data_IF_241496974489
#
_entry.id   IF_241496974489
#
_cell.length_a   1.000
_cell.length_b   1.000
_cell.length_c   1.000
_cell.angle_alpha   90.00
_cell.angle_beta   90.00
_cell.angle_gamma   90.00
#
_symmetry.space_group_name_H-M   'P 1'
#
loop_
_entity.id
_entity.type
_entity.pdbx_description
1 polymer ?
#
# COMPACT_ATOMS: atom_id res chain seq x y z
N UNK A 1 18.07 -14.81 -13.34
CA UNK A 1 16.94 -14.19 -13.10
C UNK A 1 15.66 -14.48 -12.84
N UNK A 2 15.26 -13.55 -11.68
CA UNK A 2 14.05 -14.19 -10.92
C UNK A 2 13.00 -14.02 -11.84
N UNK A 3 12.41 -14.85 -12.35
CA UNK A 3 10.94 -14.38 -13.00
C UNK A 3 9.97 -13.63 -12.26
N UNK A 4 9.54 -12.35 -13.02
CA UNK A 4 8.43 -11.26 -12.65
C UNK A 4 7.46 -12.60 -11.72
N UNK A 5 7.05 -12.04 -10.40
CA UNK A 5 5.85 -12.43 -9.70
C UNK A 5 4.73 -12.43 -10.35
N UNK A 6 3.68 -13.40 -10.10
CA UNK A 6 2.65 -13.61 -10.77
C UNK A 6 1.74 -12.57 -10.34
N UNK A 7 0.65 -12.19 -10.55
CA UNK A 7 -0.42 -11.26 -9.89
C UNK A 7 -0.66 -11.93 -8.59
N UNK A 8 -1.00 -13.32 -8.44
CA UNK A 8 -1.41 -13.92 -7.47
C UNK A 8 -0.68 -13.73 -6.57
N UNK A 9 1.02 -13.77 -6.64
CA UNK A 9 2.03 -13.79 -5.91
C UNK A 9 1.89 -12.22 -5.31
N UNK A 10 1.87 -11.61 -5.84
CA UNK A 10 1.71 -10.18 -5.36
C UNK A 10 0.66 -9.86 -4.75
N UNK A 11 -0.44 -10.30 -5.32
CA UNK A 11 -1.59 -9.73 -4.40
C UNK A 11 -1.29 -10.64 -2.63
N UNK A 12 -0.78 -11.63 -2.83
CA UNK A 12 -0.56 -12.09 -1.24
C UNK A 12 -0.03 -11.86 -0.40
N UNK A 13 1.56 -11.40 -1.37
CA UNK A 13 2.15 -10.85 -0.43
C UNK A 13 1.73 -9.21 0.26
N UNK A 14 0.66 -8.28 -0.73
CA UNK A 14 0.19 -6.85 -0.63
C UNK A 14 -0.91 -7.25 0.75
N UNK A 15 -1.57 -8.67 0.96
CA UNK A 15 -2.13 -8.94 1.87
C UNK A 15 -1.33 -8.96 3.47
N UNK A 16 -0.14 -9.91 3.10
CA UNK A 16 1.01 -9.96 4.22
C UNK A 16 1.25 -8.74 4.74
N UNK A 17 1.52 -7.57 3.52
CA UNK A 17 1.70 -6.25 3.88
C UNK A 17 0.90 -5.61 4.95
N UNK A 18 -0.09 -5.89 4.45
CA UNK A 18 -1.20 -5.72 4.87
C UNK A 18 -1.62 -5.95 6.29
N UNK A 19 -1.76 -7.11 6.73
CA UNK A 19 -1.85 -7.91 8.01
C UNK A 19 -0.51 -7.59 9.42
N UNK A 20 0.24 -7.57 8.66
CA UNK A 20 1.81 -6.62 9.43
C UNK A 20 1.40 -4.92 10.10
N UNK A 21 1.30 -4.79 8.83
CA UNK A 21 0.74 -2.81 9.30
C UNK A 21 -0.54 -2.91 9.83
N UNK A 22 -1.62 -3.61 9.91
CA UNK A 22 -2.81 -3.27 10.75
C UNK A 22 -3.71 -4.36 10.52
N UNK A 23 -3.53 -5.63 10.76
CA UNK A 23 -4.49 -6.63 11.27
C UNK A 23 -5.77 -6.52 11.07
N UNK A 24 -6.30 -5.11 11.95
CA UNK A 24 -7.89 -4.92 11.78
C UNK A 24 -8.54 -4.75 10.69
N UNK A 25 -7.61 -3.61 10.02
CA UNK A 25 -8.12 -3.04 8.68
C UNK A 25 -8.14 -4.35 7.74
N UNK A 26 -7.72 -5.34 7.80
CA UNK A 26 -7.74 -6.57 6.76
C UNK A 26 -9.16 -7.41 7.38
N UNK A 27 -9.31 -7.87 8.21
CA UNK A 27 -10.34 -8.58 9.27
C UNK A 27 -11.67 -7.59 8.77
N UNK A 28 -11.48 -5.93 8.73
CA UNK A 28 -12.58 -5.08 8.49
C UNK A 28 -13.56 -4.84 7.04
N UNK A 29 -12.19 -5.21 5.79
CA UNK A 29 -12.43 -5.54 4.51
C UNK A 29 -11.92 -3.53 4.24
N UNK A 30 -11.02 -3.08 5.26
CA UNK A 30 -11.34 -1.77 5.25
C UNK A 30 -10.26 -1.29 4.02
N UNK A 31 -9.46 -2.00 3.60
CA UNK A 31 -8.56 -1.92 2.41
C UNK A 31 -8.29 -3.57 1.66
N UNK A 32 -8.16 -3.90 0.42
CA UNK A 32 -8.18 -4.65 -0.48
C UNK A 32 -7.32 -4.30 -1.30
N UNK A 33 -6.15 -5.44 -0.99
CA UNK A 33 -5.11 -5.41 -2.27
C UNK A 33 -6.02 -5.35 -3.50
N UNK A 34 -5.25 -4.10 -4.72
CA UNK A 34 -5.39 -4.54 -5.61
C UNK A 34 -4.42 -4.56 -6.79
N UNK A 35 -4.20 -5.35 -8.13
CA UNK A 35 -2.64 -5.49 -8.95
C UNK A 35 -3.23 -5.58 -10.50
N UNK A 36 -3.71 -4.30 -10.66
CA UNK A 36 -4.49 -4.11 -11.79
C UNK A 36 -3.50 -3.05 -12.59
N UNK A 37 -3.13 -4.09 -13.93
CA UNK A 37 -2.02 -2.62 -15.07
C UNK A 37 -0.82 -2.96 -14.23
N UNK A 38 -0.34 -4.05 -13.73
CA UNK A 38 0.87 -4.18 -13.03
C UNK A 38 1.40 -3.39 -12.04
N UNK A 39 0.70 -2.50 -11.36
CA UNK A 39 0.40 -1.97 -10.29
C UNK A 39 0.16 -2.06 -8.65
N UNK A 40 0.71 -2.14 -8.51
CA UNK A 40 0.37 -2.09 -6.48
C UNK A 40 -0.63 -1.18 -5.98
N UNK A 41 -1.67 -1.78 -5.76
CA UNK A 41 -2.51 -0.81 -5.22
C UNK A 41 -3.20 -1.13 -4.17
N UNK A 42 -3.88 -0.64 -3.64
CA UNK A 42 -5.30 -1.00 -1.87
C UNK A 42 -6.43 0.28 -2.57
N UNK A 43 -7.29 -0.51 -2.33
CA UNK A 43 -9.06 -0.08 -2.56
C UNK A 43 -9.41 0.05 -1.46
N UNK A 44 -9.46 1.00 -0.73
CA UNK A 44 -10.37 1.26 0.20
C UNK A 44 -12.24 0.85 -0.20
N UNK A 45 -12.70 0.23 1.41
CA UNK A 45 -14.37 0.03 1.44
C UNK A 45 -15.03 0.70 0.85
N UNK A 46 -16.10 1.18 -0.55
CA UNK A 46 -16.72 2.11 -0.65
C UNK A 46 -17.57 2.97 0.07
N UNK A 47 -17.09 3.39 1.64
CA UNK A 47 -18.32 4.26 2.40
C UNK A 47 -17.68 5.47 3.34
N UNK A 48 -17.76 6.35 3.33
CA UNK A 48 -17.43 7.68 3.83
C UNK A 48 -16.74 7.29 5.04
N UNK A 49 -17.40 6.39 5.58
CA UNK A 49 -16.24 5.74 7.52
C UNK A 49 -14.93 5.36 7.11
N UNK A 50 -15.16 4.52 5.89
CA UNK A 50 -13.46 4.20 5.41
C UNK A 50 -13.04 4.85 5.40
N UNK A 51 -13.18 5.88 4.25
CA UNK A 51 -12.32 6.73 3.65
C UNK A 51 -11.73 8.12 4.88
N UNK A 52 -12.73 8.45 5.90
CA UNK A 52 -12.60 9.53 6.71
C UNK A 52 -11.56 8.16 7.82
N UNK A 53 -11.67 7.12 8.19
CA UNK A 53 -10.53 6.75 9.46
C UNK A 53 -9.34 6.16 8.64
N UNK A 54 -9.29 6.03 6.97
CA UNK A 54 -7.86 5.86 6.73
C UNK A 54 -7.28 7.08 6.73
N UNK A 55 -7.95 8.38 5.76
CA UNK A 55 -7.33 9.22 5.89
C UNK A 55 -6.89 10.15 7.32
N UNK A 56 -7.30 9.63 8.46
CA UNK A 56 -6.82 10.18 10.19
C UNK A 56 -5.64 9.18 10.46
N UNK A 57 -5.67 7.99 9.79
CA UNK A 57 -4.34 6.98 10.14
C UNK A 57 -3.11 7.05 9.48
N UNK A 58 -2.53 8.35 9.37
CA UNK A 58 -1.58 8.15 8.40
C UNK A 58 -0.28 7.42 8.60
N UNK A 59 -0.08 7.30 10.37
CA UNK A 59 1.25 6.52 10.92
C UNK A 59 0.98 5.02 10.64
N UNK A 60 -0.42 4.59 10.17
CA UNK A 60 -0.79 3.20 9.87
C UNK A 60 -0.61 2.98 8.29
N UNK A 61 -0.77 4.19 7.89
CA UNK A 61 -0.46 4.28 5.89
C UNK A 61 1.11 4.01 6.08
N UNK A 62 1.75 5.42 6.86
CA UNK A 62 3.61 4.90 6.90
C UNK A 62 3.71 3.72 6.92
N UNK A 63 3.19 2.90 7.82
CA UNK A 63 3.88 1.85 8.26
C UNK A 63 3.17 0.90 7.33
N UNK A 64 2.34 0.94 6.46
CA UNK A 64 1.86 -0.09 5.40
C UNK A 64 2.95 0.00 4.04
N UNK A 65 2.91 1.30 3.90
CA UNK A 65 4.08 1.66 3.02
C UNK A 65 5.39 1.19 3.17
N UNK A 66 5.80 1.42 4.29
CA UNK A 66 7.36 0.86 4.80
C UNK A 66 7.35 -0.42 4.46
N UNK A 67 6.06 -1.46 4.69
CA UNK A 67 6.38 -2.71 4.85
C UNK A 67 5.98 -3.32 3.48
N UNK A 68 5.89 -2.08 2.64
CA UNK A 68 5.60 -2.69 1.17
C UNK A 68 6.84 -2.73 0.38
N UNK A 69 7.79 -1.55 0.66
CA UNK A 69 9.07 -1.42 -0.01
C UNK A 69 9.68 -2.28 0.70
N UNK A 70 9.83 -2.52 1.77
CA UNK A 70 11.14 -2.97 2.44
C UNK A 70 10.38 -5.12 2.53
N UNK A 71 9.58 -4.93 1.28
CA UNK A 71 9.61 -6.40 1.56
C UNK A 71 10.00 -7.06 0.07
N UNK A 72 11.24 -7.37 0.54
CA UNK A 72 11.73 -8.57 -0.64
C UNK A 72 11.51 -9.15 -2.03
N UNK A 73 10.05 -9.58 -2.32
CA UNK A 73 9.29 -10.10 -3.29
C UNK A 73 9.25 -8.24 -3.90
N UNK A 74 8.77 -7.76 -3.52
CA UNK A 74 8.30 -6.38 -4.17
C UNK A 74 9.31 -5.38 -4.20
N UNK A 75 10.63 -5.81 -4.28
CA UNK A 75 12.30 -4.77 -4.90
C UNK A 75 11.75 -4.17 -6.01
N UNK A 76 10.88 -4.82 -6.93
CA UNK A 76 11.00 -3.98 -8.33
C UNK A 76 9.72 -3.41 -8.45
N UNK A 77 8.90 -3.01 -7.81
CA UNK A 77 8.04 -2.00 -7.69
C UNK A 77 8.12 -0.73 -7.01
N UNK A 78 8.21 0.65 -7.45
CA UNK A 78 8.64 1.92 -7.14
C UNK A 78 7.47 2.77 -6.44
N UNK A 79 5.98 2.07 -7.00
CA UNK A 79 4.79 2.95 -6.75
C UNK A 79 3.82 2.29 -6.09
N UNK A 80 2.90 2.64 -4.96
CA UNK A 80 2.23 2.13 -4.65
C UNK A 80 0.77 3.09 -4.44
N UNK A 81 -0.52 2.67 -4.57
CA UNK A 81 -1.66 3.95 -4.95
C UNK A 81 -2.71 3.37 -3.24
N UNK A 82 -2.70 3.82 -2.73
CA UNK A 82 -3.60 3.86 -1.27
C UNK A 82 -4.79 4.76 -0.98
N UNK A 83 -6.24 4.36 -1.27
CA UNK A 83 -6.98 5.22 -1.16
C UNK A 83 -7.16 6.45 -1.84
N UNK A 84 -6.56 6.42 -3.09
CA UNK A 84 -6.69 7.82 -3.81
C UNK A 84 -5.35 8.20 -4.10
N UNK A 85 -4.01 8.15 -2.97
CA UNK A 85 -3.04 8.33 -2.78
C UNK A 85 -1.62 7.80 -3.63
N UNK A 86 -0.64 8.45 -3.84
CA UNK A 86 0.33 7.87 -4.23
C UNK A 86 1.61 7.83 -3.27
N UNK A 87 2.45 6.93 -3.47
CA UNK A 87 3.49 6.67 -2.56
C UNK A 87 4.50 6.03 -3.50
N UNK A 88 5.62 6.68 -2.97
CA UNK A 88 6.59 6.47 -4.13
C UNK A 88 7.47 5.95 -2.78
N UNK A 89 8.62 4.36 -3.75
CA UNK A 89 9.96 4.16 -2.81
C UNK A 89 10.93 5.41 -3.03
N UNK A 90 10.89 6.14 -1.77
CA UNK A 90 12.60 6.68 -1.98
C UNK A 90 13.31 5.54 -1.48
N UNK A 91 14.44 6.02 -2.49
CA UNK A 91 16.25 5.35 -2.35
C UNK A 91 16.44 6.10 -1.06
N UNK A 92 16.18 6.71 -0.14
CA UNK A 92 16.70 7.31 0.91
C UNK A 92 15.96 7.33 2.26
N UNK A 93 14.63 6.77 1.91
CA UNK A 93 14.28 6.19 3.21
C UNK A 93 13.16 6.90 4.03
N UNK A 94 12.37 7.63 3.41
CA UNK A 94 11.04 8.40 4.14
C UNK A 94 9.72 8.18 2.75
N UNK A 95 9.01 7.35 2.87
CA UNK A 95 7.85 8.03 2.42
C UNK A 95 6.99 9.08 2.77
N UNK A 96 6.73 9.74 1.97
CA UNK A 96 5.99 11.71 1.64
C UNK A 96 4.34 11.20 1.13
N UNK A 97 3.80 11.26 1.77
CA UNK A 97 2.56 11.94 1.07
C UNK A 97 2.68 13.19 0.27
N UNK A 98 2.08 13.20 -1.23
CA UNK A 98 2.20 13.80 -2.04
C UNK A 98 1.92 15.60 -1.56
N UNK A 99 1.20 15.59 -0.79
CA UNK A 99 0.92 17.11 -0.68
C UNK A 99 1.44 18.56 0.36
N UNK A 100 3.21 17.64 0.38
CA UNK A 100 4.31 18.64 0.68
C UNK A 100 5.12 19.59 0.01
N UNK A 101 4.70 19.13 -1.87
CA UNK A 101 5.06 19.65 -3.03
C UNK A 101 4.25 20.81 -3.31
N UNK A 102 4.39 22.04 -2.89
CA UNK A 102 3.57 23.15 -3.08
C UNK A 102 3.12 23.76 -4.17
N UNK A 103 2.28 24.43 -3.88
CA UNK A 103 1.93 25.49 -4.78
C UNK A 103 2.03 26.86 -3.28
#
# INVERSE_FOLDING_TARGET
>A
MRNKLTKQEVYSTLIKCLKKANYQWWNEELLVPDYTNEVLSFLSADTIYAHKRISRSQKTIDKLVKTIFQDKNLLAYEIVFINGEVYWRNPQDFVLPYKTMGT
#
